data_IF_456151946358
#
_entry.id   IF_456151946358
#
_cell.length_a   1.000
_cell.length_b   1.000
_cell.length_c   1.000
_cell.angle_alpha   90.00
_cell.angle_beta   90.00
_cell.angle_gamma   90.00
#
_symmetry.space_group_name_H-M   'P 1'
#
loop_
_entity.id
_entity.type
_entity.pdbx_description
1 polymer ?
#
# COMPACT_ATOMS: atom_id res chain seq x y z
N UNK A 1 63.47 -12.95 2.66
CA UNK A 1 62.46 -12.67 1.67
C UNK A 1 61.35 -13.92 2.07
N UNK A 2 61.58 -15.47 1.82
CA UNK A 2 60.88 -16.57 2.11
C UNK A 2 59.84 -16.56 3.42
N UNK A 3 60.45 -15.44 4.54
CA UNK A 3 60.07 -15.73 6.27
C UNK A 3 58.85 -14.38 6.17
N UNK A 4 59.31 -13.74 5.61
CA UNK A 4 58.45 -12.17 5.41
C UNK A 4 56.54 -12.69 4.05
N UNK A 5 57.57 -13.69 3.15
CA UNK A 5 55.87 -14.16 2.64
C UNK A 5 55.74 -15.35 3.25
N UNK A 6 56.05 -15.78 4.34
CA UNK A 6 55.35 -16.64 5.16
C UNK A 6 54.13 -15.81 6.09
N UNK A 7 54.59 -14.70 6.89
CA UNK A 7 53.79 -14.23 7.51
C UNK A 7 52.73 -13.53 7.20
N UNK A 8 53.15 -12.92 5.75
CA UNK A 8 51.86 -12.22 5.36
C UNK A 8 50.76 -13.40 4.76
N UNK A 9 50.60 -14.52 4.65
CA UNK A 9 49.84 -15.68 3.96
C UNK A 9 49.03 -16.09 5.66
N UNK A 10 49.78 -16.19 6.38
CA UNK A 10 48.67 -16.34 7.50
C UNK A 10 47.94 -15.41 7.96
N UNK A 11 48.47 -13.75 7.87
CA UNK A 11 47.89 -13.27 8.33
C UNK A 11 46.08 -12.86 7.22
N UNK A 12 46.32 -13.06 5.68
CA UNK A 12 45.11 -12.65 5.02
C UNK A 12 44.62 -14.29 5.56
N UNK A 13 44.71 -15.29 5.72
CA UNK A 13 44.09 -16.30 6.32
C UNK A 13 43.35 -16.33 7.82
N UNK A 14 43.96 -15.23 8.34
CA UNK A 14 42.98 -15.14 9.44
C UNK A 14 42.10 -13.86 9.34
N UNK A 15 41.94 -13.15 8.06
CA UNK A 15 41.23 -12.02 8.23
C UNK A 15 39.73 -12.82 7.76
N UNK A 16 39.98 -14.08 6.85
CA UNK A 16 38.76 -14.36 6.02
C UNK A 16 37.95 -15.32 6.69
N UNK A 17 38.69 -15.87 8.31
CA UNK A 17 37.88 -16.70 8.86
C UNK A 17 37.14 -15.84 10.03
N UNK A 18 37.15 -14.49 10.00
CA UNK A 18 35.94 -13.34 10.78
C UNK A 18 35.52 -12.46 9.34
N UNK A 19 35.39 -12.40 8.24
CA UNK A 19 34.40 -12.42 7.49
C UNK A 19 32.68 -12.61 8.71
N UNK A 20 32.18 -11.81 8.72
CA UNK A 20 30.58 -12.44 9.09
C UNK A 20 30.39 -13.19 8.03
N UNK A 21 29.77 -14.32 8.09
CA UNK A 21 29.13 -14.49 7.00
C UNK A 21 27.66 -13.88 6.80
N UNK A 22 27.75 -13.13 5.75
CA UNK A 22 26.30 -12.54 5.70
C UNK A 22 25.04 -13.99 5.41
N UNK A 23 24.70 -13.92 6.66
CA UNK A 23 23.68 -15.11 6.45
C UNK A 23 22.79 -14.37 5.65
N UNK A 24 22.16 -15.35 4.50
CA UNK A 24 21.09 -14.96 3.90
C UNK A 24 19.81 -14.86 4.64
N UNK A 25 19.11 -14.28 4.34
CA UNK A 25 17.92 -14.42 5.31
C UNK A 25 17.20 -15.46 5.08
N UNK A 26 16.49 -16.33 6.81
CA UNK A 26 16.06 -17.46 6.48
C UNK A 26 14.60 -17.41 5.95
N UNK A 27 13.96 -16.39 5.87
CA UNK A 27 12.80 -15.97 5.44
C UNK A 27 12.68 -14.67 4.70
N UNK A 28 12.16 -14.23 3.50
CA UNK A 28 12.08 -12.78 3.02
C UNK A 28 10.59 -12.60 1.72
N UNK A 29 10.13 -11.39 2.34
CA UNK A 29 8.60 -10.74 2.36
C UNK A 29 8.87 -9.59 1.37
N UNK A 30 8.10 -10.18 0.11
CA UNK A 30 7.99 -9.06 -1.42
C UNK A 30 7.18 -8.34 -0.79
N UNK A 31 7.41 -6.61 -0.38
CA UNK A 31 5.76 -6.22 0.25
C UNK A 31 5.66 -5.00 -0.89
N UNK A 32 4.65 -5.00 -1.65
CA UNK A 32 4.60 -4.31 -2.49
C UNK A 32 3.06 -2.75 -1.90
N UNK A 33 3.26 -2.03 -3.00
CA UNK A 33 2.78 -0.70 -2.87
C UNK A 33 2.74 0.12 -3.94
N UNK A 34 1.52 1.03 -4.18
CA UNK A 34 1.33 1.78 -5.64
C UNK A 34 1.84 3.08 -5.35
N UNK A 35 2.17 3.47 -4.47
CA UNK A 35 2.58 5.06 -4.32
C UNK A 35 4.38 5.10 -4.40
N UNK A 36 4.23 5.97 -5.01
CA UNK A 36 5.78 6.34 -5.69
C UNK A 36 7.15 5.93 -4.53
N UNK A 37 7.87 6.12 -5.02
CA UNK A 37 9.71 6.37 -4.21
C UNK A 37 10.01 7.36 -3.25
N UNK A 38 9.34 8.58 -3.87
CA UNK A 38 9.58 9.67 -2.76
C UNK A 38 8.16 9.82 -1.59
N UNK A 39 7.25 9.29 -1.85
CA UNK A 39 6.22 9.00 -0.68
C UNK A 39 6.68 8.77 0.34
N UNK A 40 5.54 10.17 1.80
CA UNK A 40 6.19 9.55 3.22
C UNK A 40 5.78 8.07 3.12
N UNK A 41 5.24 7.34 2.84
CA UNK A 41 5.03 5.98 2.94
C UNK A 41 5.80 5.01 2.50
N UNK A 42 6.67 5.69 1.32
CA UNK A 42 7.53 4.65 0.94
C UNK A 42 8.85 4.65 2.16
N UNK A 43 8.70 5.43 2.44
CA UNK A 43 9.73 5.90 3.61
C UNK A 43 9.81 5.02 4.88
N UNK A 44 8.61 4.66 5.35
CA UNK A 44 8.27 4.41 6.31
C UNK A 44 8.28 2.99 6.37
N UNK A 45 7.82 2.47 5.02
CA UNK A 45 7.45 0.55 4.66
C UNK A 45 9.00 0.69 4.45
N UNK A 46 10.23 1.02 4.44
CA UNK A 46 11.62 1.00 4.16
C UNK A 46 11.86 0.90 5.52
N UNK A 47 11.92 1.95 6.46
CA UNK A 47 11.38 2.09 8.14
C UNK A 47 11.44 0.63 9.00
N UNK A 48 10.06 0.06 8.39
CA UNK A 48 9.18 -0.99 9.27
C UNK A 48 9.92 -2.01 8.37
N UNK A 49 10.36 -2.35 7.31
CA UNK A 49 11.48 -3.50 7.19
C UNK A 49 12.09 -3.32 7.72
N UNK A 50 13.58 -2.53 8.07
CA UNK A 50 14.76 -1.89 8.32
C UNK A 50 14.17 -2.70 10.40
N UNK A 51 13.35 -2.29 10.99
CA UNK A 51 13.10 -2.42 12.32
C UNK A 51 12.66 -4.08 12.26
N UNK A 52 12.41 -4.50 11.68
CA UNK A 52 11.61 -5.83 11.56
C UNK A 52 13.00 -6.87 11.44
N UNK A 53 14.13 -6.49 10.38
CA UNK A 53 15.29 -7.28 10.25
C UNK A 53 16.70 -7.52 11.39
N UNK A 54 16.13 -5.95 12.32
CA UNK A 54 17.00 -5.89 13.53
C UNK A 54 16.32 -6.55 14.37
N UNK A 55 14.80 -7.13 14.63
CA UNK A 55 14.09 -7.32 16.04
C UNK A 55 14.25 -8.68 15.85
N UNK A 56 13.92 -9.42 14.55
CA UNK A 56 14.79 -10.50 13.96
C UNK A 56 15.88 -11.13 13.67
N UNK A 57 17.07 -10.46 14.44
CA UNK A 57 18.27 -10.47 13.77
C UNK A 57 18.50 -11.12 12.47
N UNK A 58 18.34 -10.53 11.33
CA UNK A 58 18.64 -10.22 10.18
C UNK A 58 17.67 -12.44 9.87
N UNK A 59 16.77 -12.49 10.74
CA UNK A 59 16.45 -14.19 10.13
C UNK A 59 14.52 -13.57 8.86
N UNK A 60 14.20 -12.67 8.93
CA UNK A 60 12.79 -11.78 8.01
C UNK A 60 13.45 -10.85 7.64
N UNK A 61 13.89 -10.80 5.88
CA UNK A 61 14.46 -9.71 4.98
C UNK A 61 12.64 -9.27 4.52
N UNK A 62 12.40 -7.82 5.11
CA UNK A 62 11.19 -7.78 3.80
C UNK A 62 11.48 -7.04 2.79
N UNK A 63 11.49 -6.94 1.51
CA UNK A 63 12.08 -6.04 0.78
C UNK A 63 10.60 -4.95 0.11
N UNK A 64 10.67 -3.98 -0.09
CA UNK A 64 9.87 -2.98 -0.36
C UNK A 64 9.84 -2.48 -2.03
N UNK A 65 8.66 -2.83 -2.47
CA UNK A 65 8.55 -2.35 -3.68
C UNK A 65 7.47 -1.73 -4.00
N UNK A 66 7.77 -0.26 -4.84
CA UNK A 66 6.74 0.94 -4.68
C UNK A 66 6.81 0.64 -6.13
N UNK A 67 5.58 1.83 -6.48
CA UNK A 67 5.21 1.79 -8.00
C UNK A 67 4.36 0.60 -8.75
N UNK A 68 4.01 0.14 -8.03
CA UNK A 68 3.35 -1.17 -8.36
C UNK A 68 4.34 -2.33 -8.86
N UNK A 69 5.61 -2.26 -8.39
CA UNK A 69 6.54 -2.52 -9.81
C UNK A 69 6.61 -4.21 -9.25
N UNK A 70 5.96 -4.69 -8.27
CA UNK A 70 5.52 -6.16 -8.21
C UNK A 70 4.17 -6.81 -9.26
N UNK A 71 3.39 -6.13 -9.13
CA UNK A 71 1.73 -5.89 -10.20
C UNK A 71 0.97 -4.99 -9.66
N UNK A 72 -0.38 -5.13 -9.98
CA UNK A 72 -1.41 -4.02 -9.75
C UNK A 72 -1.94 -5.23 -8.49
N UNK A 73 -2.88 -4.03 -7.27
CA UNK A 73 -2.98 -4.52 -6.08
C UNK A 73 -3.85 -5.92 -6.62
N UNK A 74 -4.83 -5.92 -7.08
CA UNK A 74 -5.67 -7.35 -7.46
C UNK A 74 -4.79 -8.82 -7.34
N UNK A 75 -3.88 -8.16 -8.46
CA UNK A 75 -2.83 -9.60 -8.37
C UNK A 75 -2.23 -10.35 -7.10
N UNK A 76 -1.89 -8.88 -6.66
CA UNK A 76 -1.20 -9.26 -5.59
C UNK A 76 -2.01 -9.76 -4.26
N UNK A 77 -3.27 -9.57 -4.23
CA UNK A 77 -4.26 -9.85 -3.17
C UNK A 77 -3.94 -11.49 -3.55
N UNK A 78 -4.14 -11.84 -4.88
CA UNK A 78 -4.37 -13.16 -5.64
C UNK A 78 -3.39 -13.98 -5.05
N UNK A 79 -1.86 -13.42 -5.34
CA UNK A 79 -0.66 -14.49 -5.11
C UNK A 79 -0.29 -14.48 -3.75
N UNK A 80 -1.44 -13.35 -2.66
CA UNK A 80 -1.12 -14.02 -1.20
C UNK A 80 -1.76 -14.97 -0.87
N UNK A 81 -3.22 -15.16 -1.41
CA UNK A 81 -4.44 -16.37 -1.69
C UNK A 81 -3.83 -17.37 -1.80
N UNK A 82 -2.75 -17.59 -2.83
CA UNK A 82 -2.01 -19.11 -3.19
C UNK A 82 -0.60 -18.79 -2.49
N UNK A 83 -0.52 -18.43 -1.22
CA UNK A 83 0.47 -18.55 -0.29
C UNK A 83 1.90 -18.05 -0.97
N UNK A 84 2.14 -17.32 -1.59
CA UNK A 84 3.20 -16.35 -2.50
C UNK A 84 3.57 -15.75 -0.93
N UNK A 85 5.32 -15.71 -0.61
CA UNK A 85 5.70 -14.45 0.26
C UNK A 85 6.07 -13.33 0.17
N UNK A 86 4.54 -12.92 -0.41
CA UNK A 86 4.18 -11.00 -1.04
C UNK A 86 2.96 -10.66 -0.06
N UNK A 87 3.39 -9.41 0.36
CA UNK A 87 2.35 -8.12 1.42
C UNK A 87 2.22 -7.52 0.47
N UNK A 88 1.06 -6.65 0.46
CA UNK A 88 0.51 -5.41 -0.41
C UNK A 88 -0.14 -4.42 1.26
N UNK A 89 0.37 -3.41 0.73
CA UNK A 89 -0.36 -1.92 1.53
C UNK A 89 -1.86 -2.45 0.80
N UNK A 90 -2.49 -2.49 1.40
CA UNK A 90 -4.26 -1.96 1.12
C UNK A 90 -5.16 -1.33 1.70
N UNK A 91 -6.66 -1.39 1.53
CA UNK A 91 -7.45 -0.58 2.29
C UNK A 91 -9.29 -1.52 2.69
N UNK A 92 -8.94 -1.21 3.83
CA UNK A 92 -10.35 -2.09 3.97
C UNK A 92 -11.80 -2.23 2.95
N UNK A 93 -11.18 -1.00 1.95
CA UNK A 93 -12.87 -1.18 0.85
C UNK A 93 -12.56 -2.10 -0.04
N UNK A 94 -11.30 -2.72 -0.36
CA UNK A 94 -10.68 -3.60 -1.31
C UNK A 94 -11.22 -5.02 -0.62
N UNK A 95 -11.01 -5.04 0.88
CA UNK A 95 -10.89 -6.16 1.57
C UNK A 95 -12.61 -6.34 1.31
N UNK A 96 -13.36 -5.61 1.49
CA UNK A 96 -14.95 -5.80 0.87
C UNK A 96 -15.13 -6.65 -0.03
N UNK A 97 -14.33 -6.88 -1.16
CA UNK A 97 -14.95 -7.94 -2.24
C UNK A 97 -15.03 -9.25 -1.39
N UNK A 98 -14.24 -9.21 -0.03
CA UNK A 98 -13.89 -10.89 0.31
C UNK A 98 -14.87 -11.03 1.48
N UNK A 99 -15.19 -9.68 2.75
CA UNK A 99 -15.91 -9.41 3.44
C UNK A 99 -16.53 -8.29 3.39
N UNK A 100 -17.97 -8.18 2.45
CA UNK A 100 -18.42 -6.84 2.18
C UNK A 100 -18.63 -5.94 3.83
N UNK A 101 -19.25 -6.35 4.77
CA UNK A 101 -18.85 -5.81 6.12
C UNK A 101 -17.64 -5.07 6.34
N UNK A 102 -16.59 -5.33 6.35
CA UNK A 102 -15.25 -4.96 6.46
C UNK A 102 -15.45 -3.36 5.79
N UNK A 103 -15.91 -3.05 4.27
CA UNK A 103 -16.07 -2.19 3.67
C UNK A 103 -16.46 -0.65 4.16
N UNK A 104 -17.43 -1.09 5.44
CA UNK A 104 -17.86 0.37 6.24
C UNK A 104 -16.65 0.59 6.61
N UNK A 105 -15.81 0.47 6.85
CA UNK A 105 -14.48 1.44 7.44
C UNK A 105 -14.00 2.29 6.47
N UNK A 106 -14.52 2.13 5.55
CA UNK A 106 -13.66 3.19 4.35
C UNK A 106 -14.69 3.93 4.09
N UNK A 107 -16.48 3.76 4.43
CA UNK A 107 -17.51 4.56 4.12
C UNK A 107 -17.18 6.08 4.04
N UNK A 108 -17.94 6.84 3.67
CA UNK A 108 -17.71 8.19 3.71
C UNK A 108 -18.32 8.63 4.48
N UNK A 109 -17.71 9.74 5.48
CA UNK A 109 -18.00 10.79 6.81
C UNK A 109 -18.21 9.38 7.95
N UNK A 110 -17.84 7.95 7.46
CA UNK A 110 -17.68 7.08 9.15
C UNK A 110 -17.25 7.51 10.13
N UNK A 111 -16.16 8.18 10.17
CA UNK A 111 -14.96 8.54 11.61
C UNK A 111 -15.17 9.88 11.15
N UNK A 112 -14.83 10.99 12.29
CA UNK A 112 -14.59 12.96 12.49
C UNK A 112 -13.25 12.27 12.40
N UNK A 113 -12.04 11.57 13.03
CA UNK A 113 -11.10 11.55 13.48
C UNK A 113 -9.79 10.60 13.21
N UNK A 114 -8.70 10.59 13.32
CA UNK A 114 -7.56 9.93 13.01
C UNK A 114 -7.97 8.88 14.41
N UNK A 115 -7.77 9.78 15.16
CA UNK A 115 -8.28 9.11 16.98
C UNK A 115 -9.54 7.79 16.71
N UNK A 116 -9.80 7.91 16.29
CA UNK A 116 -11.50 7.49 15.83
C UNK A 116 -10.87 6.09 14.76
N UNK A 117 -9.91 6.08 13.97
CA UNK A 117 -9.68 4.96 13.16
C UNK A 117 -9.20 4.00 14.08
N UNK A 118 -7.87 4.60 14.74
CA UNK A 118 -7.33 3.71 15.73
C UNK A 118 -7.89 3.05 16.93
N UNK A 119 -9.61 3.67 17.32
CA UNK A 119 -10.24 3.18 18.06
C UNK A 119 -10.94 1.88 17.12
N UNK A 120 -11.31 1.81 16.04
CA UNK A 120 -12.22 1.18 15.30
C UNK A 120 -11.32 -0.63 15.47
N UNK A 121 -9.61 -0.48 15.91
CA UNK A 121 -9.55 -2.07 16.14
C UNK A 121 -9.84 -2.79 17.40
N UNK A 122 -10.43 -1.39 18.36
CA UNK A 122 -10.77 -2.41 19.66
C UNK A 122 -12.36 -3.05 19.54
N UNK A 123 -12.81 -2.48 18.16
CA UNK A 123 -14.00 -3.74 18.50
C UNK A 123 -14.26 -4.82 17.65
N UNK A 124 -14.95 -5.06 18.02
CA UNK A 124 -15.08 -6.98 18.02
C UNK A 124 -15.78 -7.58 17.15
N UNK A 125 -16.32 -6.59 16.09
CA UNK A 125 -16.52 -7.07 15.00
C UNK A 125 -15.41 -6.26 13.73
N UNK A 126 -14.52 -5.84 14.68
CA UNK A 126 -13.18 -5.42 13.17
C UNK A 126 -12.23 -6.51 13.48
N UNK A 127 -12.26 -7.16 14.95
CA UNK A 127 -11.74 -8.41 15.29
C UNK A 127 -12.20 -9.86 14.54
N UNK A 128 -13.16 -10.09 14.46
CA UNK A 128 -13.62 -11.20 13.82
C UNK A 128 -13.73 -10.73 12.34
N UNK A 129 -13.57 -9.56 11.34
CA UNK A 129 -13.24 -9.49 10.08
C UNK A 129 -11.49 -9.63 9.65
N UNK A 130 -11.06 -9.40 10.73
CA UNK A 130 -9.52 -9.62 10.37
C UNK A 130 -8.97 -11.20 10.81
N UNK A 131 -9.77 -11.82 11.62
CA UNK A 131 -9.58 -13.60 11.89
C UNK A 131 -10.33 -14.00 10.68
N UNK A 132 -11.45 -13.83 9.99
CA UNK A 132 -11.93 -14.16 8.74
C UNK A 132 -11.40 -13.70 7.89
N UNK A 133 -10.57 -12.77 7.41
CA UNK A 133 -9.54 -12.39 6.59
C UNK A 133 -8.89 -13.67 6.40
N UNK A 134 -7.74 -14.14 7.63
CA UNK A 134 -6.95 -14.85 7.16
C UNK A 134 -7.54 -16.50 7.61
N UNK A 135 -8.69 -16.63 8.27
CA UNK A 135 -8.93 -18.06 7.92
C UNK A 135 -9.47 -18.30 6.83
N UNK A 136 -10.55 -17.52 6.20
CA UNK A 136 -10.98 -17.83 4.79
C UNK A 136 -10.46 -17.36 3.83
N UNK A 137 -9.75 -16.41 3.73
CA UNK A 137 -9.12 -16.05 2.41
C UNK A 137 -7.36 -15.74 2.94
N UNK A 138 -6.82 -16.69 3.37
CA UNK A 138 -5.44 -16.59 3.69
C UNK A 138 -4.54 -15.01 3.58
N UNK A 139 -5.64 -13.75 4.16
CA UNK A 139 -5.22 -12.55 4.36
C UNK A 139 -4.99 -11.72 6.04
N UNK A 140 -3.15 -12.41 6.10
CA UNK A 140 -3.07 -11.74 7.84
C UNK A 140 -3.04 -10.11 7.84
N UNK A 141 -3.99 -9.63 8.19
CA UNK A 141 -3.58 -8.28 8.44
C UNK A 141 -3.12 -7.66 9.29
N UNK A 142 -1.10 -7.54 8.97
CA UNK A 142 -0.67 -6.85 10.49
C UNK A 142 -0.86 -5.34 10.76
N UNK A 143 -1.59 -4.55 10.24
CA UNK A 143 -2.01 -3.31 10.95
C UNK A 143 -3.06 -2.91 9.90
N UNK A 144 -3.74 -1.61 10.42
CA UNK A 144 -4.53 -1.30 9.71
C UNK A 144 -4.35 0.26 10.50
N UNK A 145 -3.74 0.47 11.39
CA UNK A 145 -3.54 1.72 12.39
C UNK A 145 -2.83 3.14 11.36
N UNK A 146 -2.43 2.94 10.01
CA UNK A 146 -1.67 4.14 9.17
C UNK A 146 -2.53 4.56 7.98
N UNK A 147 -3.03 5.70 8.69
CA UNK A 147 -3.79 6.50 7.72
C UNK A 147 -3.22 7.31 6.89
N UNK A 148 -3.65 7.41 5.38
CA UNK A 148 -2.91 8.01 4.16
C UNK A 148 -3.14 9.42 4.69
N UNK A 149 -4.37 9.87 4.83
CA UNK A 149 -5.39 11.01 5.53
C UNK A 149 -6.81 11.08 5.01
N UNK A 150 -7.08 12.23 4.47
CA UNK A 150 -8.29 12.85 4.12
C UNK A 150 -8.56 12.33 2.54
N UNK A 151 -9.13 11.89 1.87
CA UNK A 151 -9.61 12.29 0.43
C UNK A 151 -10.12 13.31 -0.01
N UNK A 152 -10.13 13.30 -1.26
CA UNK A 152 -10.55 14.91 -1.67
C UNK A 152 -11.02 14.78 -3.09
N UNK A 153 -11.99 15.53 -4.09
CA UNK A 153 -12.05 15.19 -5.31
C UNK A 153 -10.74 16.46 -5.82
N UNK A 154 -10.43 15.52 -6.67
CA UNK A 154 -9.54 16.26 -7.73
C UNK A 154 -9.80 15.98 -9.08
N UNK A 155 -10.27 17.75 -9.84
CA UNK A 155 -10.68 17.81 -10.87
C UNK A 155 -10.39 19.10 -11.74
N UNK A 156 -10.34 18.92 -13.29
CA UNK A 156 -9.86 20.10 -13.93
C UNK A 156 -10.73 20.87 -13.74
N UNK A 157 -12.22 21.00 -13.21
CA UNK A 157 -12.80 21.80 -12.69
C UNK A 157 -13.08 22.19 -11.17
N UNK A 158 -13.26 23.60 -10.92
CA UNK A 158 -13.93 23.56 -9.28
C UNK A 158 -15.10 23.15 -9.06
N UNK A 159 -15.10 22.49 -7.74
CA UNK A 159 -16.00 21.26 -7.23
C UNK A 159 -16.18 21.56 -5.92
N UNK A 160 -17.57 22.51 -5.15
CA UNK A 160 -18.22 23.27 -4.34
C UNK A 160 -19.36 22.47 -3.15
N UNK A 161 -20.33 22.13 -4.65
CA UNK A 161 -20.94 21.01 -3.95
C UNK A 161 -21.58 19.96 -5.15
N UNK A 162 -22.26 19.11 -4.34
CA UNK A 162 -22.35 17.82 -5.47
C UNK A 162 -23.05 17.88 -6.86
N UNK A 163 -24.05 18.76 -6.90
CA UNK A 163 -24.27 19.13 -8.23
C UNK A 163 -23.01 19.48 -9.24
N UNK A 164 -22.10 19.84 -8.64
CA UNK A 164 -21.02 20.08 -9.85
C UNK A 164 -20.20 18.87 -10.25
N UNK A 165 -20.51 17.91 -9.72
CA UNK A 165 -19.89 16.51 -9.93
C UNK A 165 -20.85 15.58 -10.95
N UNK A 166 -22.20 16.18 -11.44
CA UNK A 166 -23.15 15.63 -12.08
C UNK A 166 -23.03 15.20 -13.44
N UNK A 167 -22.64 14.16 -13.73
CA UNK A 167 -21.90 13.17 -14.83
C UNK A 167 -20.83 13.23 -14.64
N UNK A 168 -19.68 13.93 -14.50
CA UNK A 168 -18.04 13.82 -14.50
C UNK A 168 -17.40 12.44 -13.83
N UNK A 169 -16.96 12.02 -14.85
CA UNK A 169 -16.62 10.68 -14.50
C UNK A 169 -14.93 10.56 -13.70
N UNK A 170 -15.39 10.50 -12.49
CA UNK A 170 -14.02 10.66 -11.46
C UNK A 170 -13.89 8.70 -11.69
N UNK A 171 -12.44 8.70 -11.19
CA UNK A 171 -11.73 7.76 -11.15
C UNK A 171 -11.63 7.24 -9.50
N UNK A 172 -12.03 6.08 -9.42
CA UNK A 172 -12.20 5.45 -7.96
C UNK A 172 -11.20 4.17 -7.91
N UNK A 173 -10.50 3.71 -6.91
CA UNK A 173 -10.06 2.49 -6.89
C UNK A 173 -11.19 1.04 -6.84
N UNK A 174 -10.42 -0.24 -7.91
CA UNK A 174 -11.66 -1.11 -7.58
C UNK A 174 -12.18 -1.61 -6.52
N UNK A 175 -13.09 -1.07 -6.02
CA UNK A 175 -13.56 -0.70 -4.61
C UNK A 175 -15.00 -0.49 -4.52
N UNK A 176 -16.01 -1.74 -4.41
CA UNK A 176 -17.31 -1.34 -4.35
C UNK A 176 -18.27 0.32 -3.58
N UNK A 177 -17.62 -0.01 -2.59
CA UNK A 177 -18.18 1.26 -1.69
C UNK A 177 -17.31 2.60 -2.17
N UNK A 178 -16.17 2.55 -2.29
CA UNK A 178 -15.89 3.91 -3.76
C UNK A 178 -16.40 4.48 -4.45
N UNK A 179 -16.47 3.68 -5.16
CA UNK A 179 -17.68 3.44 -6.51
C UNK A 179 -18.97 4.08 -6.48
N UNK A 180 -19.52 3.29 -5.31
CA UNK A 180 -20.90 3.95 -4.79
C UNK A 180 -20.78 5.34 -3.97
N UNK A 181 -20.43 5.95 -3.29
CA UNK A 181 -19.73 6.94 -2.33
C UNK A 181 -19.80 7.66 -3.60
N UNK A 182 -19.06 7.87 -4.86
CA UNK A 182 -19.09 8.82 -6.26
C UNK A 182 -20.36 8.90 -6.50
N UNK A 183 -21.04 8.12 -6.86
CA UNK A 183 -22.56 7.83 -7.39
C UNK A 183 -23.45 8.00 -6.76
N UNK A 184 -23.39 8.20 -5.49
CA UNK A 184 -24.18 8.75 -4.44
C UNK A 184 -24.15 10.55 -4.40
N UNK A 185 -22.94 10.99 -4.69
CA UNK A 185 -22.71 12.50 -4.96
C UNK A 185 -22.82 12.90 -6.79
N UNK A 186 -23.45 12.06 -7.59
CA UNK A 186 -23.71 12.24 -8.65
C UNK A 186 -22.86 12.30 -9.70
N UNK A 187 -21.82 11.75 -9.40
CA UNK A 187 -20.98 11.57 -10.43
C UNK A 187 -21.04 10.14 -11.09
N UNK A 188 -19.87 9.63 -12.18
CA UNK A 188 -20.14 8.32 -13.02
C UNK A 188 -18.66 7.82 -12.51
N UNK A 189 -18.46 6.93 -11.12
CA UNK A 189 -17.39 6.14 -11.50
C UNK A 189 -16.98 5.69 -12.37
N UNK A 190 -15.38 5.88 -12.46
CA UNK A 190 -14.50 4.49 -13.48
C UNK A 190 -13.17 3.92 -12.46
N UNK A 191 -13.79 2.70 -11.90
CA UNK A 191 -12.65 1.51 -11.53
C UNK A 191 -11.22 1.57 -12.44
N UNK A 192 -10.30 2.04 -11.86
CA UNK A 192 -9.17 2.25 -12.75
C UNK A 192 -8.20 2.15 -11.78
N UNK A 193 -6.96 1.17 -11.85
CA UNK A 193 -5.86 1.18 -11.33
C UNK A 193 -4.94 2.90 -10.90
N UNK A 194 -4.18 2.33 -9.87
CA UNK A 194 -3.65 3.80 -9.49
C UNK A 194 -2.70 4.22 -10.55
N UNK A 195 -1.42 3.89 -11.03
CA UNK A 195 -0.87 4.02 -12.12
C UNK A 195 -1.27 4.47 -13.83
N UNK A 196 -2.52 4.38 -13.82
CA UNK A 196 -3.22 4.06 -15.37
C UNK A 196 -4.17 5.92 -15.07
N UNK A 197 -4.05 6.83 -14.39
CA UNK A 197 -4.68 8.07 -13.64
C UNK A 197 -3.96 8.66 -14.66
N UNK A 198 -2.98 9.50 -14.97
CA UNK A 198 -2.70 10.12 -15.37
C UNK A 198 -2.38 10.06 -16.90
N UNK A 199 -2.69 9.22 -17.37
CA UNK A 199 -2.64 8.96 -18.96
C UNK A 199 -4.19 8.73 -19.67
N UNK A 200 -5.19 8.40 -17.96
CA UNK A 200 -6.96 8.74 -18.96
C UNK A 200 -7.14 10.09 -18.15
N UNK A 201 -6.72 11.20 -17.07
CA UNK A 201 -6.86 12.16 -17.04
C UNK A 201 -6.61 13.40 -18.52
N UNK A 202 -5.13 12.70 -18.90
CA UNK A 202 -4.33 13.64 -20.12
C UNK A 202 -5.41 13.35 -21.29
N UNK A 203 -5.57 12.29 -21.66
CA UNK A 203 -6.32 11.86 -22.92
C UNK A 203 -7.79 11.89 -22.77
N UNK A 204 -8.72 12.65 -21.66
CA UNK A 204 -9.70 13.19 -20.69
C UNK A 204 -10.83 12.26 -21.51
N UNK A 205 -10.57 10.58 -21.02
CA UNK A 205 -10.99 9.28 -20.51
C UNK A 205 -11.69 9.12 -19.04
N UNK A 206 -11.50 10.29 -18.53
CA UNK A 206 -11.83 10.32 -16.80
C UNK A 206 -11.53 12.08 -16.63
N UNK A 207 -12.36 12.91 -16.19
CA UNK A 207 -12.64 14.51 -15.64
C UNK A 207 -11.92 14.83 -14.10
N UNK A 208 -11.32 13.42 -13.38
CA UNK A 208 -10.65 13.65 -11.81
C UNK A 208 -10.64 11.97 -11.35
N UNK A 209 -10.25 12.12 -10.12
CA UNK A 209 -9.79 11.51 -8.99
C UNK A 209 -10.65 11.73 -7.71
N UNK A 210 -11.18 10.46 -6.86
CA UNK A 210 -10.92 10.79 -5.46
C UNK A 210 -9.46 10.45 -4.94
N UNK A 211 -8.73 11.45 -3.82
CA UNK A 211 -7.90 10.93 -3.22
C UNK A 211 -7.05 11.93 -2.30
N UNK A 212 -6.19 11.39 -1.59
CA UNK A 212 -5.73 12.08 -0.47
C UNK A 212 -4.44 13.16 -1.40
N UNK A 213 -4.43 14.00 -0.37
CA UNK A 213 -3.76 15.05 -0.96
C UNK A 213 -2.10 15.14 -1.53
N UNK A 214 -1.56 14.07 -0.74
CA UNK A 214 0.35 13.62 -1.25
C UNK A 214 -0.20 13.03 -2.98
N UNK A 215 -1.06 12.24 -3.46
CA UNK A 215 -1.17 11.37 -4.56
C UNK A 215 -1.02 12.28 -5.64
N UNK A 216 -1.66 14.00 -5.68
CA UNK A 216 -1.30 14.41 -6.37
C UNK A 216 0.38 15.07 -7.09
N UNK A 217 0.83 14.99 -6.13
CA UNK A 217 2.06 15.23 -6.88
C UNK A 217 3.45 14.13 -6.96
N UNK A 218 2.74 12.91 -5.93
CA UNK A 218 3.49 11.48 -6.18
C UNK A 218 3.01 10.95 -7.52
N UNK A 219 2.22 11.20 -8.35
CA UNK A 219 1.27 10.85 -9.51
C UNK A 219 1.11 12.20 -10.68
N UNK A 220 1.91 13.15 -10.33
CA UNK A 220 2.24 14.44 -11.09
C UNK A 220 0.69 14.46 -11.95
N UNK A 221 -0.46 14.59 -10.94
CA UNK A 221 -1.74 14.73 -11.59
C UNK A 221 -1.80 16.25 -11.55
N UNK A 222 -1.18 17.07 -11.34
CA UNK A 222 -1.25 18.87 -11.23
C UNK A 222 -0.52 18.62 -12.51
N UNK A 223 0.09 18.18 -13.39
CA UNK A 223 -0.19 18.66 -15.05
C UNK A 223 -1.01 18.36 -15.61
N UNK A 224 -2.02 17.63 -15.43
CA UNK A 224 -3.24 17.09 -16.13
C UNK A 224 -4.44 17.25 -15.90
N UNK A 225 -4.39 17.62 -14.61
CA UNK A 225 -5.77 18.59 -14.01
C UNK A 225 -5.57 20.01 -13.65
#
# INVERSE_FOLDING_TARGET
>A
MKRLLVLGLVLVLAVAAFAPSALAAKYTLRFNHVLGPNHPYHKALETWAQRVKERTNGELEILVFHSAQLGVEEDILEQMRQGVPVGQNTDSARMGNYIPEIAVMNAPYFVDSIEEVVKLNELEAVKEWKKRLADEFGFQVLSIQWVQGFRHFMTNKPISKPEDLAGQRIRTAPAPIWQESVRALGATPIAMNFGEMYTAIQQGAIEGAELVYDNIFDQSLHEVL
#
